data_IF_141722613030
#
_entry.id   IF_141722613030
#
_cell.length_a   1.000
_cell.length_b   1.000
_cell.length_c   1.000
_cell.angle_alpha   90.00
_cell.angle_beta   90.00
_cell.angle_gamma   90.00
#
_symmetry.space_group_name_H-M   'P 1'
#
loop_
_entity.id
_entity.type
_entity.pdbx_description
1 polymer ?
#
# COMPACT_ATOMS: atom_id res chain seq x y z
N UNK A 1 8.30 -3.22 20.22
CA UNK A 1 6.76 -3.48 20.50
C UNK A 1 5.56 -3.04 18.85
N UNK A 2 5.69 -3.68 18.08
CA UNK A 2 5.45 -3.02 17.05
C UNK A 2 3.83 -3.47 16.95
N UNK A 3 3.16 -2.24 16.98
CA UNK A 3 1.24 -2.81 16.75
C UNK A 3 0.74 -2.52 15.18
N UNK A 4 -0.06 -3.61 15.36
CA UNK A 4 -0.54 -3.72 13.39
C UNK A 4 -1.97 -2.78 13.99
N UNK A 5 -1.71 -1.93 12.53
CA UNK A 5 -2.85 -1.24 12.72
C UNK A 5 -4.12 -2.28 11.90
N UNK A 6 -5.19 -2.74 12.46
CA UNK A 6 -6.53 -3.75 12.22
C UNK A 6 -7.54 -2.92 12.54
N UNK A 7 -8.67 -2.97 11.45
CA UNK A 7 -10.13 -2.99 11.48
C UNK A 7 -11.20 -3.35 10.60
N UNK A 8 -12.01 -3.86 11.33
CA UNK A 8 -13.03 -4.64 10.02
C UNK A 8 -14.56 -4.00 9.58
N UNK A 9 -15.87 -4.53 9.07
CA UNK A 9 -16.50 -4.19 8.16
C UNK A 9 -17.95 -4.31 9.05
N UNK A 10 -18.48 -3.13 9.51
CA UNK A 10 -20.10 -3.40 9.09
C UNK A 10 -21.34 -1.98 8.15
N UNK A 11 -22.52 -2.69 7.37
CA UNK A 11 -23.36 -1.66 7.16
C UNK A 11 -24.74 -2.83 7.16
N UNK A 12 -26.05 -1.92 6.74
CA UNK A 12 -26.26 -0.78 7.80
C UNK A 12 -27.61 -1.61 8.29
N UNK A 13 -28.23 -1.13 9.14
CA UNK A 13 -29.68 -0.83 9.93
C UNK A 13 -29.48 -0.49 11.17
N UNK A 14 -30.47 0.55 11.88
CA UNK A 14 -30.20 0.75 13.15
C UNK A 14 -30.85 -0.34 14.18
N UNK A 15 -29.53 -0.56 15.17
CA UNK A 15 -29.66 -0.56 16.73
C UNK A 15 -28.26 -0.33 16.99
N UNK A 16 -28.49 0.70 18.61
CA UNK A 16 -27.80 0.34 19.29
C UNK A 16 -26.59 -0.73 19.69
N UNK A 17 -25.72 -0.29 19.65
CA UNK A 17 -24.78 -2.20 19.97
C UNK A 17 -24.13 -1.43 21.31
N UNK A 18 -25.24 -2.27 22.01
CA UNK A 18 -23.98 -3.02 23.43
C UNK A 18 -23.35 -3.85 22.82
N UNK A 19 -21.71 -3.73 23.36
CA UNK A 19 -20.59 -3.97 23.53
C UNK A 19 -21.21 -5.60 23.83
N UNK A 20 -21.57 -6.99 22.65
CA UNK A 20 -21.81 -7.91 23.18
C UNK A 20 -20.23 -8.54 23.19
N UNK A 21 -19.09 -8.67 23.73
CA UNK A 21 -17.79 -9.20 24.46
C UNK A 21 -18.71 -10.58 23.81
N UNK A 22 -18.28 -11.34 22.85
CA UNK A 22 -18.20 -12.94 22.47
C UNK A 22 -18.11 -13.87 21.12
N UNK A 23 -18.37 -12.91 20.54
CA UNK A 23 -18.98 -13.66 19.02
C UNK A 23 -18.14 -13.02 18.22
N UNK A 24 -17.43 -14.17 17.25
CA UNK A 24 -16.41 -14.27 16.10
C UNK A 24 -17.39 -13.50 15.36
N UNK A 25 -16.33 -12.38 14.61
CA UNK A 25 -16.36 -12.28 13.51
C UNK A 25 -15.21 -12.15 12.18
N UNK A 26 -15.76 -12.22 10.78
CA UNK A 26 -15.04 -12.41 10.25
C UNK A 26 -13.86 -11.38 9.96
N UNK A 27 -12.34 -12.29 9.81
CA UNK A 27 -10.92 -11.63 9.68
C UNK A 27 -11.10 -10.86 8.86
N UNK A 28 -10.38 -9.58 8.92
CA UNK A 28 -9.77 -8.76 7.63
C UNK A 28 -8.63 -8.90 7.63
N UNK A 29 -8.14 -9.24 6.38
CA UNK A 29 -5.99 -8.85 6.39
C UNK A 29 -5.59 -7.63 5.73
N UNK A 30 -5.09 -6.84 5.64
CA UNK A 30 -4.29 -6.06 4.67
C UNK A 30 -2.94 -6.05 4.46
N UNK A 31 -2.84 -5.60 3.52
CA UNK A 31 -1.35 -5.55 3.03
C UNK A 31 -0.56 -4.48 3.57
N UNK A 32 0.25 -5.44 4.10
CA UNK A 32 1.29 -4.44 5.54
C UNK A 32 2.03 -3.64 4.47
N UNK A 33 2.18 -2.38 4.83
CA UNK A 33 3.07 -1.42 4.71
C UNK A 33 4.29 -1.13 4.89
N UNK A 34 5.30 -1.18 4.84
CA UNK A 34 6.96 -0.65 5.68
C UNK A 34 6.90 0.55 6.05
N UNK A 35 7.57 0.55 6.56
CA UNK A 35 7.49 2.29 7.61
C UNK A 35 7.38 1.71 8.88
N UNK A 36 7.97 3.40 9.75
CA UNK A 36 7.71 4.05 10.89
C UNK A 36 6.83 4.67 10.66
N UNK A 37 5.73 4.42 12.25
CA UNK A 37 4.49 5.59 11.79
C UNK A 37 5.13 6.98 11.78
N UNK A 38 3.99 7.60 11.36
CA UNK A 38 4.76 9.24 11.70
C UNK A 38 4.94 9.69 12.86
N UNK A 39 4.30 9.15 14.39
CA UNK A 39 4.53 9.29 15.95
C UNK A 39 6.17 8.78 16.00
N UNK A 40 6.64 8.04 15.43
CA UNK A 40 7.58 7.07 15.50
C UNK A 40 8.66 7.85 14.50
N UNK A 41 8.45 8.05 13.59
CA UNK A 41 9.74 8.68 12.41
C UNK A 41 10.31 10.13 13.05
N UNK A 42 11.37 10.54 12.40
CA UNK A 42 12.29 11.32 13.00
C UNK A 42 12.14 12.29 12.65
N UNK A 43 12.25 13.62 13.15
CA UNK A 43 11.91 15.53 12.74
C UNK A 43 12.20 15.46 11.07
N UNK A 44 11.57 16.20 10.32
CA UNK A 44 11.91 16.09 8.83
C UNK A 44 11.78 17.84 8.84
N UNK A 45 12.68 18.03 7.46
CA UNK A 45 12.25 19.25 7.07
C UNK A 45 10.81 20.12 7.21
N UNK A 46 10.56 21.45 6.59
CA UNK A 46 9.39 21.79 6.68
C UNK A 46 8.64 21.92 5.56
N UNK A 47 9.43 21.89 4.21
CA UNK A 47 9.20 21.25 3.21
C UNK A 47 8.58 20.10 3.31
N UNK A 48 9.33 18.68 3.60
CA UNK A 48 8.99 17.43 3.94
C UNK A 48 7.55 17.56 4.24
N UNK A 49 7.40 18.26 5.62
CA UNK A 49 6.17 18.19 6.69
C UNK A 49 5.45 18.82 5.32
N UNK A 50 5.05 20.03 4.96
CA UNK A 50 4.43 20.50 3.96
C UNK A 50 3.47 19.13 2.84
N UNK A 51 5.12 19.08 2.40
CA UNK A 51 4.18 17.71 1.29
C UNK A 51 3.99 16.31 1.65
N UNK A 52 4.24 15.50 2.93
CA UNK A 52 3.36 15.03 3.69
C UNK A 52 1.86 15.38 3.56
N UNK A 53 1.80 16.32 4.51
CA UNK A 53 0.11 16.92 5.27
C UNK A 53 -0.55 17.26 3.61
N UNK A 54 -0.01 17.42 2.26
CA UNK A 54 -1.01 18.06 1.56
C UNK A 54 -0.83 16.54 1.38
N UNK A 55 -0.58 15.92 1.04
CA UNK A 55 -0.72 14.09 0.28
C UNK A 55 -1.55 14.10 0.89
N UNK A 56 -1.42 13.87 2.31
CA UNK A 56 -2.62 13.12 3.24
C UNK A 56 -3.56 14.06 3.29
N UNK A 57 -3.65 15.48 2.60
CA UNK A 57 -5.19 16.06 3.08
C UNK A 57 -5.86 15.78 1.24
N UNK A 58 -4.94 15.53 0.65
CA UNK A 58 -5.21 15.29 -0.86
C UNK A 58 -6.07 13.76 -1.01
N UNK A 59 -5.83 13.00 0.25
CA UNK A 59 -6.24 11.38 0.20
C UNK A 59 -7.28 11.45 1.20
N UNK A 60 -7.53 12.37 1.90
CA UNK A 60 -8.30 12.71 2.59
C UNK A 60 -9.43 13.57 2.00
N UNK A 61 -9.40 14.14 0.89
CA UNK A 61 -10.53 14.89 -0.11
C UNK A 61 -11.07 13.72 -0.70
N UNK A 62 -10.39 12.73 -1.14
CA UNK A 62 -10.87 11.70 -2.11
C UNK A 62 -11.61 10.71 -1.34
N UNK A 63 -11.47 10.15 -0.24
CA UNK A 63 -12.23 9.77 0.75
C UNK A 63 -13.50 10.62 1.12
N UNK A 64 -13.60 11.81 1.35
CA UNK A 64 -14.80 12.99 1.37
C UNK A 64 -15.51 13.10 0.13
N UNK A 65 -15.38 12.85 -1.32
CA UNK A 65 -15.90 12.88 -2.50
C UNK A 65 -16.38 11.22 -2.60
N UNK A 66 -15.88 10.34 -2.10
CA UNK A 66 -16.67 9.08 -1.84
C UNK A 66 -17.44 8.75 -1.08
N UNK A 67 -17.56 9.98 0.00
CA UNK A 67 -18.89 10.10 1.28
C UNK A 67 -18.27 9.05 2.17
N UNK A 68 -16.54 9.27 2.40
CA UNK A 68 -16.32 8.27 3.80
C UNK A 68 -15.42 9.52 4.46
N UNK A 69 -16.09 9.08 5.62
CA UNK A 69 -14.45 10.08 6.57
C UNK A 69 -13.66 9.16 7.31
N UNK A 70 -12.16 9.86 7.58
CA UNK A 70 -11.30 8.62 8.60
C UNK A 70 -11.91 8.77 9.78
N UNK A 71 -12.27 9.38 10.61
CA UNK A 71 -13.06 10.27 11.79
C UNK A 71 -12.13 9.97 12.84
N UNK A 72 -10.57 8.94 12.99
CA UNK A 72 -9.57 9.00 13.78
C UNK A 72 -8.34 9.20 13.35
N UNK A 73 -7.99 10.72 12.24
CA UNK A 73 -6.43 10.47 11.55
C UNK A 73 -5.66 11.15 12.85
N UNK A 74 -4.65 10.33 13.17
CA UNK A 74 -3.41 10.63 14.11
C UNK A 74 -2.30 10.55 13.88
N UNK A 75 -1.08 10.65 14.46
CA UNK A 75 0.12 10.55 14.33
C UNK A 75 0.60 8.87 13.71
N UNK A 76 0.05 8.40 14.86
CA UNK A 76 0.07 6.80 14.70
C UNK A 76 -0.66 5.91 13.44
N UNK A 77 -1.53 6.65 12.92
CA UNK A 77 -2.38 5.97 11.88
C UNK A 77 -1.54 6.72 10.60
N UNK A 78 -0.77 7.15 10.67
CA UNK A 78 0.00 7.86 8.75
C UNK A 78 1.62 6.99 9.27
N UNK A 79 1.77 6.01 8.09
CA UNK A 79 2.71 4.93 7.67
C UNK A 79 3.74 6.23 6.85
N UNK A 80 4.98 6.50 6.91
CA UNK A 80 5.59 6.73 5.90
C UNK A 80 6.25 5.47 5.27
N UNK A 81 5.68 5.27 4.43
CA UNK A 81 6.43 4.44 3.37
C UNK A 81 7.90 3.87 2.51
N UNK A 82 8.26 3.43 2.10
CA UNK A 82 9.60 4.08 1.41
C UNK A 82 9.00 4.96 0.50
N UNK A 83 10.00 5.61 0.52
CA UNK A 83 10.11 6.88 -0.46
C UNK A 83 9.15 8.24 0.02
N UNK A 84 9.14 7.79 1.18
CA UNK A 84 8.76 9.25 2.22
C UNK A 84 7.03 9.15 1.73
N UNK A 85 6.58 8.94 1.18
CA UNK A 85 4.80 8.38 0.78
C UNK A 85 4.12 8.27 2.08
N UNK A 86 3.31 8.77 2.51
CA UNK A 86 2.63 8.73 3.60
C UNK A 86 1.25 7.52 3.55
N UNK A 87 1.31 6.90 3.89
CA UNK A 87 -0.15 5.86 4.01
C UNK A 87 -1.09 6.26 5.08
N UNK A 88 -2.19 6.30 4.71
CA UNK A 88 -3.31 7.02 5.85
C UNK A 88 -4.02 5.17 6.51
N UNK A 89 -4.15 4.69 7.74
CA UNK A 89 -4.47 3.78 7.66
C UNK A 89 -5.79 3.68 8.63
N UNK A 90 -6.57 2.97 9.38
CA UNK A 90 -7.38 2.94 9.99
C UNK A 90 -8.95 3.43 9.99
N UNK A 91 -9.34 2.81 8.56
CA UNK A 91 -10.15 3.52 7.48
C UNK A 91 -12.22 2.74 8.07
N UNK A 92 -11.21 1.80 9.08
CA UNK A 92 -12.80 0.90 9.83
C UNK A 92 -13.82 2.00 10.71
N UNK A 93 -13.33 2.50 11.31
CA UNK A 93 -14.18 3.88 11.93
C UNK A 93 -14.74 4.42 10.85
N UNK A 94 -14.58 4.66 9.71
CA UNK A 94 -15.54 5.49 8.82
C UNK A 94 -16.78 5.25 8.57
N UNK A 95 -17.48 6.69 9.35
CA UNK A 95 -18.71 6.49 9.33
C UNK A 95 -19.14 7.11 7.60
N UNK A 96 -20.34 6.46 7.07
CA UNK A 96 -20.96 7.28 5.92
C UNK A 96 -21.12 8.68 6.38
N UNK A 97 -20.18 9.87 5.34
CA UNK A 97 -20.11 10.76 5.58
C UNK A 97 -21.38 11.94 5.28
N UNK A 98 -22.46 11.47 5.74
CA UNK A 98 -23.44 12.18 5.34
C UNK A 98 -23.83 13.74 5.75
N UNK A 99 -23.37 13.41 7.42
CA UNK A 99 -22.76 14.89 7.62
C UNK A 99 -21.24 15.85 7.39
N UNK A 100 -21.91 17.48 6.91
CA UNK A 100 -20.54 18.19 6.47
C UNK A 100 -19.90 18.53 7.79
N UNK A 101 -20.10 18.06 9.31
CA UNK A 101 -19.69 18.10 10.41
C UNK A 101 -18.38 17.22 10.77
N UNK A 102 -18.86 15.77 10.08
CA UNK A 102 -17.60 14.93 10.04
C UNK A 102 -16.62 14.96 9.36
N UNK A 103 -16.70 15.58 8.36
CA UNK A 103 -15.82 15.90 7.51
C UNK A 103 -15.02 17.22 7.68
N UNK A 104 -15.04 17.99 8.41
CA UNK A 104 -14.92 19.27 8.96
C UNK A 104 -14.30 18.18 10.56
N UNK A 105 -14.43 17.75 10.84
CA UNK A 105 -13.67 16.55 12.16
C UNK A 105 -12.45 16.31 11.49
N UNK A 106 -11.84 15.50 10.44
CA UNK A 106 -11.01 15.32 9.51
C UNK A 106 -10.00 16.52 9.21
N UNK A 107 -10.63 17.42 8.65
CA UNK A 107 -9.66 18.78 8.40
C UNK A 107 -9.09 19.25 9.72
N UNK A 108 -9.61 19.09 11.18
CA UNK A 108 -9.38 19.96 12.15
C UNK A 108 -8.47 18.58 12.32
N UNK A 109 -8.45 17.23 12.51
CA UNK A 109 -7.12 16.41 12.77
C UNK A 109 -5.96 16.47 12.16
N UNK A 110 -6.49 17.02 10.52
CA UNK A 110 -5.19 17.92 9.34
C UNK A 110 -4.56 18.44 9.97
N UNK A 111 -5.38 19.58 10.68
CA UNK A 111 -4.49 20.91 10.99
C UNK A 111 -3.97 20.96 12.55
N UNK A 112 -4.63 19.86 13.23
CA UNK A 112 -4.04 19.40 14.45
C UNK A 112 -2.47 18.58 14.00
N UNK A 113 -2.70 17.92 13.19
CA UNK A 113 -1.31 17.35 12.67
C UNK A 113 0.06 17.97 12.18
N UNK A 114 -0.80 19.08 11.19
CA UNK A 114 0.28 19.93 10.88
C UNK A 114 0.55 20.80 12.06
N UNK A 115 0.26 20.80 12.46
CA UNK A 115 0.90 22.17 13.89
C UNK A 115 1.67 21.03 14.90
N UNK A 116 1.60 19.89 15.06
CA UNK A 116 2.28 18.86 16.01
C UNK A 116 3.99 18.48 15.00
N UNK A 117 3.55 18.61 13.79
CA UNK A 117 5.07 18.60 13.04
C UNK A 117 5.70 19.77 12.62
N UNK A 118 4.94 20.64 12.46
CA UNK A 118 6.07 22.11 12.54
C UNK A 118 6.56 21.93 13.71
N UNK A 119 6.13 21.93 14.93
CA UNK A 119 6.58 21.96 16.15
C UNK A 119 7.87 21.06 16.34
N UNK A 120 7.83 20.02 15.75
CA UNK A 120 9.17 19.43 15.74
C UNK A 120 10.38 19.06 14.65
N UNK A 121 9.58 20.25 13.31
CA UNK A 121 10.57 20.21 12.17
C UNK A 121 11.67 21.09 12.68
N UNK A 122 12.21 19.98 11.67
CA UNK A 122 14.19 20.81 11.78
C UNK A 122 14.10 21.82 10.92
N UNK A 123 15.13 22.85 11.28
CA UNK A 123 15.08 24.16 10.90
C UNK A 123 16.32 24.21 9.99
N UNK A 124 16.35 24.01 8.42
CA UNK A 124 18.16 24.52 7.88
C UNK A 124 19.03 25.85 8.35
N UNK A 125 20.03 24.79 8.41
CA UNK A 125 21.30 25.94 9.48
C UNK A 125 21.97 27.11 8.84
N UNK A 126 21.87 26.66 7.27
CA UNK A 126 22.29 28.41 6.62
C UNK A 126 20.99 29.07 5.67
N UNK A 127 21.40 30.23 5.29
CA UNK A 127 20.94 31.08 4.30
C UNK A 127 19.31 30.36 3.42
N UNK A 128 18.93 28.96 3.22
CA UNK A 128 17.49 28.57 3.49
C UNK A 128 16.90 29.37 4.41
N UNK A 129 17.66 29.46 6.11
CA UNK A 129 16.39 30.38 7.11
C UNK A 129 15.34 31.82 6.45
N UNK A 130 15.99 32.51 5.85
CA UNK A 130 14.99 33.22 5.30
C UNK A 130 13.94 32.74 4.44
N UNK A 131 13.99 31.26 3.95
CA UNK A 131 12.64 31.11 2.69
C UNK A 131 11.86 29.91 3.30
N UNK A 132 12.69 28.72 4.89
CA UNK A 132 11.75 27.96 5.42
C UNK A 132 10.95 29.24 6.43
N UNK A 133 11.78 29.99 7.16
CA UNK A 133 10.95 30.88 7.93
C UNK A 133 9.78 31.86 7.35
N UNK A 134 9.36 31.89 6.07
CA UNK A 134 8.69 31.93 5.32
C UNK A 134 7.25 31.46 5.34
N UNK A 135 7.65 30.04 5.31
CA UNK A 135 6.80 29.43 5.02
C UNK A 135 6.05 28.63 6.15
N UNK A 136 6.55 28.81 7.66
CA UNK A 136 6.20 28.27 8.74
C UNK A 136 5.21 29.45 9.20
N UNK A 137 5.31 30.12 9.05
CA UNK A 137 3.73 31.07 9.70
C UNK A 137 2.45 30.95 8.44
N UNK A 138 2.81 30.82 6.70
CA UNK A 138 1.55 30.55 6.25
C UNK A 138 0.76 28.87 6.87
N UNK A 139 1.86 27.85 6.28
CA UNK A 139 1.60 26.72 7.46
C UNK A 139 0.61 26.59 8.81
N UNK A 140 1.41 27.56 9.65
CA UNK A 140 0.38 27.58 11.09
C UNK A 140 -0.89 28.43 10.78
N UNK A 141 -1.21 29.44 9.79
CA UNK A 141 -2.44 29.66 9.44
C UNK A 141 -3.10 29.53 9.16
N UNK A 142 -2.86 28.67 7.92
CA UNK A 142 -3.34 26.71 7.26
C UNK A 142 -4.14 26.06 7.97
N UNK A 143 -3.12 25.87 9.18
CA UNK A 143 -3.38 24.86 10.57
C UNK A 143 -4.28 24.97 11.20
N UNK A 144 -4.28 26.79 11.26
CA UNK A 144 -4.99 27.72 12.52
C UNK A 144 -6.65 27.56 11.97
N UNK A 145 -7.14 28.03 10.83
CA UNK A 145 -8.05 27.81 9.66
C UNK A 145 -8.50 26.44 9.74
N UNK A 146 -7.87 25.45 9.76
CA UNK A 146 -8.06 23.86 9.84
C UNK A 146 -8.86 23.66 11.07
N UNK A 147 -8.27 24.08 11.88
CA UNK A 147 -8.69 24.05 13.45
C UNK A 147 -10.11 25.00 14.08
N UNK A 148 -10.55 25.68 13.13
CA UNK A 148 -11.61 26.45 14.06
C UNK A 148 -12.82 25.79 14.82
N UNK A 149 -12.83 26.49 15.55
CA UNK A 149 -13.69 25.75 17.05
C UNK A 149 -15.16 25.75 15.75
N UNK A 150 -15.69 26.70 15.08
CA UNK A 150 -17.08 26.67 14.11
C UNK A 150 -16.63 25.20 13.13
N UNK A 151 -17.06 23.90 12.86
CA UNK A 151 -16.52 23.47 11.91
C UNK A 151 -16.54 24.09 10.99
N UNK A 152 -18.16 24.76 10.44
CA UNK A 152 -18.67 25.29 9.35
C UNK A 152 -17.51 26.19 8.28
N UNK A 153 -16.78 27.16 9.33
CA UNK A 153 -15.77 27.91 8.89
C UNK A 153 -14.21 26.98 8.73
N UNK A 154 -14.40 25.81 8.70
CA UNK A 154 -12.96 25.15 7.88
C UNK A 154 -12.89 24.81 6.89
N UNK A 155 -11.75 24.75 6.30
CA UNK A 155 -11.79 24.90 4.88
C UNK A 155 -12.30 22.91 4.26
N UNK A 156 -12.38 22.84 3.09
CA UNK A 156 -12.22 21.39 2.70
C UNK A 156 -11.18 20.65 2.94
N UNK A 157 -10.70 19.32 2.84
CA UNK A 157 -9.21 19.24 2.98
C UNK A 157 -8.61 19.37 1.20
N UNK A 158 -9.42 19.54 0.10
CA UNK A 158 -8.90 19.61 -0.75
C UNK A 158 -8.30 21.58 -0.98
N UNK A 159 -9.43 21.93 -0.77
CA UNK A 159 -9.01 23.61 -0.42
C UNK A 159 -7.29 23.67 0.62
N UNK A 160 -7.16 23.01 1.81
CA UNK A 160 -6.40 23.01 2.56
C UNK A 160 -5.07 22.00 1.69
N UNK A 161 -4.92 21.46 0.95
CA UNK A 161 -4.10 20.69 0.16
C UNK A 161 -3.42 21.27 -0.55
N UNK A 162 -4.11 22.39 -1.60
CA UNK A 162 -4.27 23.38 -2.50
C UNK A 162 -3.91 24.63 -1.53
N UNK A 163 -3.83 25.52 -0.30
CA UNK A 163 -3.37 26.09 0.42
C UNK A 163 -2.33 25.94 0.67
N UNK A 164 -1.42 24.74 1.21
CA UNK A 164 -0.13 24.07 1.76
C UNK A 164 0.18 24.29 0.46
N UNK A 165 0.36 23.67 -0.37
CA UNK A 165 1.19 23.67 -1.71
C UNK A 165 1.49 25.36 -2.05
N UNK A 166 0.22 26.43 -2.07
CA UNK A 166 0.61 27.34 -2.44
C UNK A 166 1.53 28.07 -1.50
N UNK A 167 1.49 27.70 -0.30
CA UNK A 167 2.36 28.54 0.82
C UNK A 167 3.71 27.59 0.97
N UNK A 168 3.68 26.56 0.30
CA UNK A 168 5.03 25.81 0.27
C UNK A 168 5.35 25.25 -1.19
N UNK A 169 5.49 26.12 -2.19
CA UNK A 169 5.93 25.44 -3.65
C UNK A 169 7.18 24.95 -3.71
N UNK A 170 7.78 24.52 -2.69
CA UNK A 170 8.96 23.43 -2.86
C UNK A 170 8.79 22.22 -1.93
N UNK A 171 7.24 22.09 -1.67
CA UNK A 171 6.91 20.95 -1.09
C UNK A 171 7.38 19.57 -1.78
N UNK A 172 8.05 18.76 -0.86
CA UNK A 172 8.20 17.51 -1.40
C UNK A 172 7.69 16.33 -0.45
N UNK A 173 7.94 15.42 -0.74
CA UNK A 173 7.82 13.81 -0.10
C UNK A 173 9.04 13.36 0.63
N UNK A 174 9.26 12.91 1.52
CA UNK A 174 10.06 12.85 2.62
C UNK A 174 11.18 11.45 1.66
N UNK A 175 12.10 12.33 1.78
CA UNK A 175 13.41 11.14 0.86
C UNK A 175 13.50 11.32 -0.86
N UNK A 176 12.33 11.88 -0.80
CA UNK A 176 12.64 12.64 -2.47
C UNK A 176 12.88 14.27 -2.97
N UNK A 177 13.59 14.52 -2.00
CA UNK A 177 14.94 15.40 -2.06
C UNK A 177 15.98 14.96 -3.11
N UNK A 178 15.65 15.90 -4.65
CA UNK A 178 16.41 15.25 -5.93
C UNK A 178 17.36 15.51 -5.29
N UNK A 179 18.49 15.06 -5.52
CA UNK A 179 19.73 14.97 -5.82
C UNK A 179 19.63 16.00 -7.22
N UNK A 180 19.12 17.07 -6.79
CA UNK A 180 19.90 18.42 -7.66
C UNK A 180 21.21 18.36 -7.45
N UNK A 181 21.87 17.89 -8.21
CA UNK A 181 23.29 18.01 -8.47
C UNK A 181 23.31 18.89 -8.31
N UNK A 182 23.97 20.27 -7.52
CA UNK A 182 24.32 21.68 -7.33
C UNK A 182 25.21 21.80 -9.01
N UNK A 183 24.24 22.21 -9.82
CA UNK A 183 24.21 22.85 -11.35
C UNK A 183 25.85 23.40 -11.09
N UNK A 184 26.70 22.62 -11.84
CA UNK A 184 28.09 22.85 -11.52
C UNK A 184 27.89 24.70 -12.15
N UNK A 185 27.95 25.56 -10.82
CA UNK A 185 28.08 27.13 -10.89
C UNK A 185 29.09 27.14 -11.95
N UNK A 186 29.05 27.22 -13.23
CA UNK A 186 29.39 28.28 -14.29
C UNK A 186 30.05 29.56 -13.72
N UNK A 187 31.50 29.31 -13.00
CA UNK A 187 32.18 30.79 -13.66
C UNK A 187 32.38 31.57 -14.71
N UNK A 188 31.13 32.00 -15.14
CA UNK A 188 31.27 32.93 -16.13
C UNK A 188 32.31 33.86 -15.85
N UNK A 189 33.49 33.78 -15.97
CA UNK A 189 33.95 34.83 -15.91
C UNK A 189 33.64 35.76 -16.95
N UNK A 190 32.92 36.97 -16.54
CA UNK A 190 32.39 37.93 -17.66
C UNK A 190 33.43 38.14 -18.50
N UNK A 191 33.00 38.07 -19.75
CA UNK A 191 33.91 38.59 -20.55
C UNK A 191 33.52 39.64 -20.97
N UNK A 192 34.43 41.33 -21.33
CA UNK A 192 34.13 42.66 -21.41
C UNK A 192 33.24 42.46 -22.83
N UNK A 193 32.16 43.28 -22.79
CA UNK A 193 31.58 43.86 -24.18
C UNK A 193 32.69 43.55 -25.66
N UNK A 194 31.21 42.97 -26.48
CA UNK A 194 31.74 43.15 -27.53
C UNK A 194 30.45 43.00 -28.78
N UNK A 195 29.66 44.12 -29.25
CA UNK A 195 28.35 43.77 -30.01
C UNK A 195 29.07 43.92 -31.35
N UNK A 196 28.79 42.76 -32.00
CA UNK A 196 27.90 42.61 -33.92
C UNK A 196 27.21 41.73 -33.89
N UNK A 197 26.40 42.15 -34.64
CA UNK A 197 25.23 41.72 -35.18
C UNK A 197 25.56 41.47 -37.20
N UNK A 198 25.33 40.08 -37.16
CA UNK A 198 25.70 39.71 -38.59
C UNK A 198 24.55 38.46 -38.71
N UNK A 199 23.33 39.31 -39.59
CA UNK A 199 21.93 38.65 -39.87
C UNK A 199 22.67 37.80 -41.32
N UNK A 200 22.79 36.36 -41.63
CA UNK A 200 22.72 35.55 -42.76
C UNK A 200 21.53 34.62 -43.37
N UNK A 201 20.85 34.74 -44.20
CA UNK A 201 19.75 34.19 -44.72
C UNK A 201 20.68 33.51 -45.81
N UNK A 202 20.43 32.15 -46.07
CA UNK A 202 20.65 31.56 -47.15
C UNK A 202 20.20 30.18 -47.66
N UNK A 203 18.80 30.02 -48.70
CA UNK A 203 18.09 29.12 -49.20
C UNK A 203 19.42 28.04 -50.42
N UNK A 204 19.24 26.51 -50.18
CA UNK A 204 19.05 26.19 -51.39
C UNK A 204 19.04 24.91 -51.32
N UNK A 205 17.73 24.77 -52.57
CA UNK A 205 17.29 23.57 -52.39
C UNK A 205 18.71 22.29 -53.84
N UNK A 206 18.30 20.85 -53.65
CA UNK A 206 18.58 19.78 -54.52
C UNK A 206 18.45 18.79 -54.42
N UNK A 207 17.36 18.33 -55.35
CA UNK A 207 16.92 17.05 -55.34
C UNK A 207 17.98 16.43 -55.98
N UNK A 208 17.96 15.17 -56.36
CA UNK A 208 18.37 13.82 -56.92
C UNK A 208 17.06 12.55 -57.60
N UNK A 209 16.79 12.36 -58.34
CA UNK A 209 15.77 11.46 -59.14
C UNK A 209 16.91 9.73 -59.33
N UNK A 210 15.90 9.10 -58.91
CA UNK A 210 15.94 7.41 -59.31
C UNK A 210 16.69 6.98 -60.53
N UNK A 211 17.00 6.04 -59.49
CA UNK A 211 17.38 4.85 -60.83
C UNK A 211 16.93 3.56 -60.20
N UNK A 212 16.38 2.60 -61.33
CA UNK A 212 15.38 1.49 -61.43
C UNK A 212 16.23 0.32 -61.57
N UNK A 213 16.24 -0.61 -60.98
CA UNK A 213 16.84 -1.96 -61.66
C UNK A 213 15.48 -2.99 -61.53
N UNK A 214 14.96 -3.73 -62.24
CA UNK A 214 14.40 -4.84 -62.49
C UNK A 214 14.88 -6.78 -62.21
N UNK A 215 15.21 -7.19 -61.20
CA UNK A 215 15.71 -7.97 -61.26
C UNK A 215 14.58 -9.10 -62.31
N UNK A 216 15.45 -9.94 -63.01
CA UNK A 216 14.77 -10.93 -63.70
C UNK A 216 14.10 -12.31 -62.91
N UNK A 217 13.10 -12.60 -62.99
CA UNK A 217 12.23 -14.22 -62.44
C UNK A 217 13.08 -15.02 -62.92
N UNK A 218 13.59 -15.78 -62.12
CA UNK A 218 14.23 -17.65 -62.24
C UNK A 218 13.17 -18.01 -62.08
N UNK A 219 12.63 -19.67 -62.58
CA UNK A 219 11.99 -20.71 -62.33
C UNK A 219 11.94 -20.90 -60.72
N UNK A 220 10.36 -21.41 -60.45
CA UNK A 220 10.11 -21.27 -59.14
C UNK A 220 10.74 -22.90 -58.84
N UNK A 221 11.30 -23.62 -57.56
CA UNK A 221 11.67 -24.61 -57.21
C UNK A 221 10.87 -24.60 -55.97
N UNK A 222 9.84 -25.73 -55.97
CA UNK A 222 8.60 -25.64 -55.26
C UNK A 222 9.40 -26.25 -54.03
N UNK A 223 9.74 -25.76 -52.48
CA UNK A 223 9.99 -26.65 -51.33
C UNK A 223 9.29 -27.75 -51.16
N UNK A 224 9.79 -28.59 -50.62
CA UNK A 224 9.19 -29.69 -50.17
C UNK A 224 8.21 -29.33 -48.86
N UNK A 225 7.18 -29.60 -48.38
CA UNK A 225 6.40 -29.54 -47.76
C UNK A 225 7.08 -29.76 -46.41
N UNK A 226 6.94 -28.66 -45.25
CA UNK A 226 7.54 -29.21 -43.61
C UNK A 226 7.09 -30.14 -43.22
N UNK A 227 7.68 -30.90 -42.04
CA UNK A 227 7.40 -31.97 -41.51
C UNK A 227 6.49 -31.43 -40.07
N UNK A 228 5.12 -32.04 -39.58
CA UNK A 228 4.68 -31.63 -38.32
C UNK A 228 5.77 -31.27 -37.67
N UNK A 229 5.89 -30.19 -36.85
CA UNK A 229 6.94 -30.11 -35.18
C UNK A 229 6.26 -30.94 -34.36
N UNK A 230 7.71 -31.67 -33.74
CA UNK A 230 7.20 -32.36 -32.58
C UNK A 230 6.25 -31.71 -31.65
N UNK A 231 4.94 -32.26 -31.21
CA UNK A 231 4.42 -31.43 -29.77
C UNK A 231 5.12 -31.09 -28.94
N UNK A 232 5.20 -29.86 -28.50
CA UNK A 232 6.28 -29.75 -27.01
C UNK A 232 6.01 -30.38 -25.93
N UNK A 233 6.70 -30.97 -25.16
CA UNK A 233 6.84 -31.99 -23.96
C UNK A 233 6.46 -31.14 -23.28
N UNK A 234 5.34 -31.24 -22.09
CA UNK A 234 5.33 -30.14 -20.97
C UNK A 234 6.40 -30.14 -20.22
N UNK A 235 7.73 -29.28 -20.33
CA UNK A 235 8.32 -29.01 -19.28
C UNK A 235 8.20 -29.03 -17.89
N UNK A 236 8.25 -29.90 -17.14
CA UNK A 236 7.39 -29.83 -15.27
C UNK A 236 8.08 -28.47 -15.34
N UNK A 237 7.89 -27.46 -14.55
CA UNK A 237 8.32 -26.55 -14.21
C UNK A 237 9.76 -27.01 -12.81
N UNK A 238 10.81 -26.48 -13.04
CA UNK A 238 11.74 -27.10 -11.90
C UNK A 238 11.89 -26.62 -11.03
N UNK A 239 11.07 -26.72 -10.01
CA UNK A 239 11.00 -25.98 -8.18
C UNK A 239 12.05 -26.40 -7.67
N UNK A 240 12.36 -25.33 -7.12
CA UNK A 240 13.54 -25.48 -5.95
C UNK A 240 12.31 -25.90 -4.58
N UNK A 241 12.73 -27.40 -4.54
CA UNK A 241 13.00 -27.78 -3.04
C UNK A 241 12.56 -26.77 -1.84
N UNK A 242 11.41 -26.84 -1.23
CA UNK A 242 11.18 -25.51 -0.23
C UNK A 242 11.06 -26.63 0.87
N UNK A 243 12.53 -26.64 2.26
CA UNK A 243 11.98 -27.20 3.29
C UNK A 243 11.21 -26.56 4.34
N UNK A 244 10.14 -26.82 4.90
CA UNK A 244 9.31 -26.41 5.80
C UNK A 244 8.30 -26.74 6.18
N UNK A 245 7.67 -26.66 7.45
CA UNK A 245 6.47 -27.07 7.66
C UNK A 245 5.09 -26.59 6.93
N UNK A 246 5.38 -24.86 6.58
CA UNK A 246 4.43 -23.86 5.63
C UNK A 246 4.70 -23.67 4.25
N UNK A 247 4.06 -24.44 3.35
CA UNK A 247 4.67 -23.97 2.06
C UNK A 247 3.36 -24.39 1.12
N UNK A 248 3.29 -23.70 0.23
CA UNK A 248 2.19 -23.47 -0.64
C UNK A 248 2.76 -22.57 -2.27
N UNK A 249 1.80 -22.53 -3.02
CA UNK A 249 1.95 -22.17 -4.38
C UNK A 249 0.99 -20.68 -4.43
N UNK A 250 1.47 -19.91 -4.04
CA UNK A 250 0.60 -18.44 -3.61
C UNK A 250 0.61 -17.56 -5.18
N UNK A 251 1.43 -17.45 -5.69
CA UNK A 251 1.55 -17.23 -7.47
C UNK A 251 0.68 -17.46 -8.62
N UNK A 252 0.59 -18.89 -7.94
CA UNK A 252 -0.18 -19.97 -9.33
C UNK A 252 0.85 -20.15 -10.53
N UNK A 253 2.12 -20.47 -10.03
CA UNK A 253 3.16 -20.42 -11.17
C UNK A 253 3.92 -22.43 -11.20
N UNK A 254 2.95 -22.90 -10.01
CA UNK A 254 2.84 -24.51 -9.74
C UNK A 254 4.31 -24.98 -9.07
N UNK A 255 5.01 -23.59 -8.10
CA UNK A 255 5.81 -24.37 -7.28
C UNK A 255 5.28 -23.53 -5.91
N UNK A 256 5.49 -24.17 -5.07
CA UNK A 256 5.51 -24.15 -3.91
C UNK A 256 6.49 -23.13 -3.38
N UNK A 257 5.85 -21.88 -2.81
CA UNK A 257 6.70 -20.97 -2.12
C UNK A 257 6.61 -20.75 -0.11
N UNK A 258 7.54 -20.77 0.23
CA UNK A 258 7.69 -21.18 1.61
C UNK A 258 7.11 -19.91 2.25
N UNK A 259 5.91 -20.09 3.21
CA UNK A 259 4.94 -19.42 4.14
C UNK A 259 5.59 -19.36 5.22
N UNK A 260 5.92 -18.23 6.05
CA UNK A 260 6.35 -17.64 7.27
C UNK A 260 5.19 -17.12 8.04
N UNK A 261 4.93 -17.44 9.44
CA UNK A 261 4.19 -16.49 9.99
C UNK A 261 4.40 -16.05 11.37
N UNK A 262 4.98 -15.01 11.64
CA UNK A 262 5.43 -14.47 13.00
C UNK A 262 4.32 -12.76 13.22
N UNK A 263 4.22 -12.82 14.79
CA UNK A 263 3.72 -11.63 15.22
C UNK A 263 2.41 -10.91 14.21
N UNK A 264 1.23 -11.70 13.72
CA UNK A 264 0.63 -11.63 12.91
C UNK A 264 0.80 -11.07 11.66
N UNK A 265 1.59 -11.51 11.54
CA UNK A 265 2.44 -10.86 9.86
C UNK A 265 2.21 -12.29 9.24
N UNK A 266 2.34 -12.70 8.02
CA UNK A 266 2.22 -13.58 7.15
C UNK A 266 3.02 -13.18 6.08
N UNK A 267 3.93 -13.55 5.88
CA UNK A 267 4.85 -13.71 4.78
C UNK A 267 5.10 -14.73 3.24
N UNK A 268 4.65 -14.56 2.56
CA UNK A 268 4.76 -15.81 1.59
C UNK A 268 4.56 -15.27 0.00
N UNK A 269 6.09 -15.72 -0.75
CA UNK A 269 7.29 -14.80 -1.72
C UNK A 269 6.85 -13.33 -1.31
N UNK A 270 6.83 -12.55 -2.91
CA UNK A 270 6.65 -10.92 -2.09
C UNK A 270 5.36 -10.66 -1.23
N UNK A 271 4.50 -11.34 -0.90
CA UNK A 271 3.26 -10.86 -0.38
C UNK A 271 3.26 -10.93 1.31
N UNK A 272 2.74 -9.84 1.54
CA UNK A 272 3.01 -10.03 3.35
C UNK A 272 1.47 -9.12 3.42
N UNK A 273 0.97 -9.74 4.26
CA UNK A 273 -0.07 -9.48 5.14
C UNK A 273 -0.47 -9.53 6.67
N UNK A 274 -0.68 -8.52 7.15
CA UNK A 274 -0.62 -8.53 8.55
C UNK A 274 -2.68 -8.64 8.35
N UNK A 275 -2.52 -9.48 9.55
CA UNK A 275 -3.89 -10.48 10.26
C UNK A 275 -3.79 -9.83 11.79
N UNK A 276 -5.55 -9.32 11.05
CA UNK A 276 -6.52 -8.38 11.97
C UNK A 276 -6.70 -10.04 13.07
N UNK A 277 -6.73 -9.19 14.52
CA UNK A 277 -6.54 -10.20 15.74
C UNK A 277 -5.62 -10.82 16.09
N UNK A 278 -5.77 -11.60 17.38
CA UNK A 278 -4.87 -12.48 17.86
C UNK A 278 -4.94 -13.70 17.45
N UNK A 279 -4.01 -13.79 16.38
CA UNK A 279 -3.60 -14.92 15.12
C UNK A 279 -2.66 -15.59 16.19
N UNK A 280 -2.64 -17.48 16.76
CA UNK A 280 -1.52 -16.98 17.44
C UNK A 280 -1.22 -18.89 16.90
N UNK A 281 -2.12 -19.25 15.52
CA UNK A 281 -1.21 -20.39 14.94
C UNK A 281 -2.02 -20.33 13.35
N UNK A 282 -1.08 -21.13 12.58
CA UNK A 282 -1.63 -20.83 11.21
C UNK A 282 -1.29 -22.07 10.46
N UNK A 283 -1.49 -22.88 9.34
CA UNK A 283 -1.20 -24.44 8.62
C UNK A 283 -1.90 -23.89 7.09
N UNK A 284 -1.19 -24.62 6.49
CA UNK A 284 -1.60 -24.54 5.12
C UNK A 284 -1.93 -26.60 4.49
N UNK A 285 -2.93 -25.88 3.45
CA UNK A 285 -3.19 -27.59 2.92
C UNK A 285 -4.59 -27.12 2.24
N UNK A 286 -4.35 -27.94 0.98
CA UNK A 286 -5.57 -28.13 0.02
C UNK A 286 -6.58 -28.21 0.73
N UNK A 287 -7.65 -27.62 0.91
CA UNK A 287 -8.82 -27.89 1.85
C UNK A 287 -10.19 -28.30 0.90
N UNK A 288 -9.84 -27.81 -0.50
CA UNK A 288 -11.26 -27.46 -1.18
C UNK A 288 -10.95 -29.03 -2.53
N UNK A 289 -10.21 -29.81 -2.79
CA UNK A 289 -9.42 -31.20 -3.62
C UNK A 289 -8.65 -30.09 -4.76
N UNK A 290 -8.50 -28.79 -4.76
CA UNK A 290 -8.21 -28.66 -6.61
C UNK A 290 -6.99 -28.15 -6.49
N UNK A 291 -6.20 -28.91 -5.42
CA UNK A 291 -4.42 -29.42 -5.96
C UNK A 291 -3.95 -28.04 -4.90
N UNK A 292 -4.25 -26.91 -4.56
CA UNK A 292 -3.68 -25.74 -4.45
C UNK A 292 -3.30 -25.98 -2.95
N UNK A 293 -2.45 -25.53 -1.87
CA UNK A 293 -2.91 -25.40 -0.36
C UNK A 293 -3.16 -23.57 -0.30
N UNK A 294 -3.68 -23.53 0.84
CA UNK A 294 -4.02 -22.28 0.89
C UNK A 294 -4.35 -22.83 2.38
N UNK A 295 -4.33 -20.80 3.29
CA UNK A 295 -3.90 -20.92 4.59
C UNK A 295 -5.58 -21.11 5.29
N UNK A 296 -5.13 -21.45 6.69
CA UNK A 296 -6.33 -21.53 7.76
C UNK A 296 -5.07 -21.16 8.95
N UNK A 297 -6.14 -20.09 9.78
CA UNK A 297 -5.81 -19.82 10.87
C UNK A 297 -6.64 -19.91 12.35
N UNK A 298 -5.98 -19.72 13.62
CA UNK A 298 -6.39 -19.46 14.51
C UNK A 298 -6.53 -18.55 15.01
N UNK A 299 -7.57 -17.89 16.22
CA UNK A 299 -7.22 -17.34 17.08
C UNK A 299 -7.90 -17.84 18.25
N UNK A 300 -6.93 -17.98 19.45
CA UNK A 300 -6.68 -18.84 20.55
C UNK A 300 -7.41 -18.05 21.68
N UNK A 301 -7.87 -16.90 21.48
CA UNK A 301 -8.38 -15.98 22.48
C UNK A 301 -10.30 -16.03 22.07
N UNK A 302 -10.29 -16.32 20.97
CA UNK A 302 -12.27 -16.51 20.45
C UNK A 302 -11.97 -17.43 20.59
N UNK A 303 -11.30 -19.01 19.74
CA UNK A 303 -11.46 -20.13 19.60
C UNK A 303 -11.48 -20.23 18.22
N UNK A 304 -12.03 -18.85 17.30
CA UNK A 304 -12.16 -18.94 15.96
C UNK A 304 -11.51 -19.57 15.00
N UNK A 305 -11.84 -20.30 14.03
CA UNK A 305 -11.11 -21.09 12.62
C UNK A 305 -11.57 -20.68 11.76
N UNK A 306 -10.56 -19.91 10.79
CA UNK A 306 -10.65 -19.34 9.80
C UNK A 306 -10.34 -19.82 8.47
N UNK A 307 -10.70 -20.08 7.24
CA UNK A 307 -9.89 -20.76 6.19
C UNK A 307 -10.27 -19.54 4.52
N UNK A 308 -8.73 -19.23 4.21
CA UNK A 308 -8.69 -18.76 2.77
C UNK A 308 -8.78 -19.90 1.75
N UNK A 309 -9.89 -19.67 0.85
CA UNK A 309 -10.94 -20.05 -0.32
C UNK A 309 -9.29 -19.78 -1.13
N UNK A 310 -8.77 -18.66 -1.51
CA UNK A 310 -7.78 -18.56 -2.25
C UNK A 310 -6.62 -17.38 -2.01
N UNK A 311 -5.58 -17.35 -2.68
CA UNK A 311 -4.36 -16.69 -2.73
C UNK A 311 -5.13 -15.12 -3.05
N UNK A 312 -4.91 -14.27 -2.98
CA UNK A 312 -5.09 -13.31 -3.56
C UNK A 312 -4.09 -12.03 -3.45
N UNK A 313 -4.42 -11.08 -4.44
CA UNK A 313 -3.12 -9.63 -4.17
C UNK A 313 -4.10 -8.85 -4.26
N UNK A 314 -5.69 -8.53 -3.53
CA UNK A 314 -6.28 -7.63 -2.92
C UNK A 314 -5.46 -7.21 -1.61
N UNK A 315 -5.80 -5.69 -1.49
CA UNK A 315 -5.46 -5.20 -0.84
C UNK A 315 -5.73 -5.03 0.80
N UNK A 316 -6.76 -6.02 0.73
CA UNK A 316 -8.13 -6.20 1.38
C UNK A 316 -8.94 -7.60 1.68
N UNK A 317 -8.68 -8.58 2.50
CA UNK A 317 -9.50 -9.61 2.29
C UNK A 317 -10.23 -9.94 3.49
N UNK A 318 -11.10 -10.27 3.22
CA UNK A 318 -12.24 -10.80 4.33
C UNK A 318 -11.96 -12.27 4.14
N UNK A 319 -12.15 -13.09 5.30
CA UNK A 319 -11.56 -14.84 5.86
C UNK A 319 -12.79 -14.69 6.59
N UNK A 320 -13.56 -15.73 6.10
CA UNK A 320 -14.79 -16.31 6.82
C UNK A 320 -14.45 -17.17 7.83
N UNK A 321 -15.31 -17.03 9.44
CA UNK A 321 -15.25 -18.26 9.93
C UNK A 321 -15.67 -19.77 9.22
N UNK A 322 -14.88 -20.80 9.62
CA UNK A 322 -15.25 -21.98 9.45
C UNK A 322 -16.00 -22.19 11.03
N UNK A 323 -15.26 -22.70 11.86
CA UNK A 323 -15.73 -22.85 12.70
C UNK A 323 -15.42 -22.37 14.13
N UNK A 324 -16.44 -22.38 15.21
CA UNK A 324 -15.72 -22.11 17.09
C UNK A 324 -15.35 -23.26 17.61
N UNK A 325 -14.24 -22.74 18.20
CA UNK A 325 -13.36 -24.39 18.60
C UNK A 325 -13.36 -23.61 20.14
N UNK A 326 -14.07 -24.08 21.24
CA UNK A 326 -13.59 -23.27 22.93
C UNK A 326 -12.39 -24.20 23.27
N UNK A 327 -11.83 -23.66 23.67
CA UNK A 327 -10.22 -23.98 24.42
C UNK A 327 -9.56 -24.60 23.07
N UNK A 328 -9.73 -24.12 22.64
CA UNK A 328 -8.37 -24.23 21.05
C UNK A 328 -7.39 -23.79 21.31
N UNK A 329 -6.38 -24.86 21.16
CA UNK A 329 -4.72 -24.53 21.67
C UNK A 329 -3.75 -24.66 20.63
N UNK A 330 -4.48 -25.73 19.11
CA UNK A 330 -4.09 -25.53 18.17
C UNK A 330 -3.79 -25.87 16.86
N UNK A 331 -3.36 -25.55 15.29
CA UNK A 331 -3.77 -26.32 14.40
C UNK A 331 -2.73 -27.81 13.68
N UNK A 332 -3.41 -28.50 13.32
CA UNK A 332 -3.11 -30.12 13.03
C UNK A 332 -2.92 -30.24 11.28
N UNK A 333 -2.61 -30.21 10.82
CA UNK A 333 -3.42 -30.85 9.22
C UNK A 333 -2.70 -32.40 8.51
N UNK A 334 -3.42 -33.06 8.77
CA UNK A 334 -3.40 -34.42 7.71
C UNK A 334 -3.52 -34.37 6.29
N UNK A 335 -1.98 -34.30 5.53
CA UNK A 335 -2.31 -34.23 4.56
C UNK A 335 -2.54 -35.46 3.34
N UNK A 336 -3.31 -35.15 2.71
CA UNK A 336 -3.62 -36.22 1.71
C UNK A 336 -2.91 -36.56 0.82
N UNK A 337 -3.27 -37.58 -0.42
CA UNK A 337 -3.25 -37.83 -1.58
C UNK A 337 -4.41 -37.21 -2.35
N UNK A 338 -3.91 -36.42 -3.85
CA UNK A 338 -5.23 -36.18 -4.24
C UNK A 338 -5.74 -37.79 -4.60
N UNK A 339 -7.13 -37.72 -5.24
CA UNK A 339 -7.88 -36.55 -5.17
C UNK A 339 -8.81 -36.03 -3.77
N UNK A 340 -8.14 -36.60 -2.42
CA UNK A 340 -8.78 -36.07 -1.46
C UNK A 340 -8.05 -34.98 -0.73
N UNK A 341 -8.82 -34.24 0.35
CA UNK A 341 -8.69 -32.79 0.26
C UNK A 341 -7.89 -33.26 1.62
N UNK A 342 -6.96 -32.38 2.09
CA UNK A 342 -6.26 -32.39 3.38
C UNK A 342 -7.43 -31.86 4.55
N UNK A 343 -6.73 -32.52 5.94
CA UNK A 343 -8.24 -32.27 6.86
C UNK A 343 -7.57 -31.34 8.10
N UNK A 344 -8.11 -30.43 8.29
CA UNK A 344 -7.76 -29.78 9.23
C UNK A 344 -8.55 -30.10 11.03
N UNK A 345 -7.29 -30.32 11.67
CA UNK A 345 -7.75 -30.65 12.74
C UNK A 345 -7.20 -29.51 14.13
N UNK A 346 -7.82 -29.44 14.78
CA UNK A 346 -8.10 -28.07 15.82
C UNK A 346 -7.65 -29.34 17.27
N UNK A 347 -6.32 -28.92 17.89
CA UNK A 347 -6.47 -29.19 19.11
C UNK A 347 -7.00 -28.36 20.20
N UNK A 348 -7.51 -28.77 21.40
CA UNK A 348 -8.34 -28.46 22.17
C UNK A 348 -7.97 -28.77 23.84
N UNK A 349 -7.95 -27.96 24.35
CA UNK A 349 -7.79 -28.08 26.23
C UNK A 349 -9.05 -29.08 26.46
N UNK A 350 -8.78 -30.37 27.34
CA UNK A 350 -9.86 -30.64 28.16
C UNK A 350 -11.03 -31.78 27.49
N UNK A 351 -10.21 -31.66 26.11
CA UNK A 351 -11.29 -33.07 25.21
C UNK A 351 -10.89 -33.34 23.82
N UNK A 352 -11.26 -34.37 23.32
CA UNK A 352 -10.43 -34.63 21.95
C UNK A 352 -10.58 -33.70 21.08
N UNK A 353 -9.68 -33.41 19.83
CA UNK A 353 -9.48 -32.75 18.69
C UNK A 353 -10.48 -32.87 18.28
N UNK A 354 -11.31 -31.38 17.43
CA UNK A 354 -12.03 -31.19 16.62
C UNK A 354 -11.23 -31.27 15.20
N UNK A 355 -11.88 -32.65 14.14
CA UNK A 355 -11.85 -32.34 12.94
C UNK A 355 -12.63 -31.09 12.10
N UNK A 356 -11.97 -30.45 11.48
CA UNK A 356 -12.66 -30.07 10.33
C UNK A 356 -12.39 -30.53 9.04
N UNK A 357 -13.26 -30.31 7.79
CA UNK A 357 -12.99 -31.14 6.54
C UNK A 357 -13.87 -30.13 5.25
#
# INVERSE_FOLDING_TARGET
MRRTCSDGPVTPGSSSLVELRGQPAPALLTRLVDGPSLAEAPAAPVDDVAGLVAALATTVADLHRLGLVHGSIAPEHVIVAPGGRPVLCGLADGADADDPIDRARDVSALGELLRWLLARATRPHTAVRRRTAGAIAPLLSIALRATNPDPRLRPSASEMATDIRAAAPHATLPGQAVTREPEPRRWFRAPVRAAVAVLAVSVTLVGVMWVGGTPSLGPSRRPPAPRPAPRPTPVAPTCAAVGGALHADVDGDGCDERVRFAGGVLEAGPLRWAINGRTDDVATGDWDCDGRATLAFLDRGTGGVYRFEAWSNENVITVPLIAQVAGATGLRVTHRARPACDVLTVERTGGPPTVLG
#
